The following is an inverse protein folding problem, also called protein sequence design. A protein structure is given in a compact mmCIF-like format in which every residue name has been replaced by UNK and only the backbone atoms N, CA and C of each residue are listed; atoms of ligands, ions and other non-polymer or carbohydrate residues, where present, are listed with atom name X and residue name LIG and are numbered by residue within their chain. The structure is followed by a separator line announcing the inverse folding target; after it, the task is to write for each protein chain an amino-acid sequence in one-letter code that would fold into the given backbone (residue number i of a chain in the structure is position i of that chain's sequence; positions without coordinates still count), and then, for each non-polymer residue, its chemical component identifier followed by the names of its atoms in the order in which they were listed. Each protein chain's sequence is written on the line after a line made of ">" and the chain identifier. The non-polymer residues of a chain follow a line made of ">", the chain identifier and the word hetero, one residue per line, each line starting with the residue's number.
data_IF_911058208849
#
_entry.id   IF_911058208849
#
_cell.length_a   1.000
_cell.length_b   1.000
_cell.length_c   1.000
_cell.angle_alpha   90.00
_cell.angle_beta   90.00
_cell.angle_gamma   90.00
#
_symmetry.space_group_name_H-M   'P 1'
#
loop_
_entity.id
_entity.type
_entity.pdbx_description
1 polymer ?
#
# COMPACT_ATOMS: atom_id res chain seq x y z
N UNK A 1 -2.56 7.28 23.48
CA UNK A 1 -2.41 6.43 23.48
C UNK A 1 -1.57 5.80 22.08
N UNK A 2 -1.35 5.00 22.01
CA UNK A 2 -0.41 4.33 20.52
C UNK A 2 -1.49 4.06 19.97
N UNK A 3 -1.80 4.04 18.45
CA UNK A 3 -2.61 3.12 17.62
C UNK A 3 -1.86 2.18 17.77
N UNK A 4 -3.25 0.98 18.21
CA UNK A 4 -2.82 -0.12 17.62
C UNK A 4 -3.80 -0.70 16.37
N UNK A 5 -2.95 -1.73 15.75
CA UNK A 5 -3.81 -3.16 15.12
C UNK A 5 -3.63 -4.64 15.64
N UNK A 6 -4.16 -5.32 15.33
CA UNK A 6 -4.07 -6.87 15.83
C UNK A 6 -3.97 -7.79 14.76
N UNK A 7 -3.12 -8.73 15.35
CA UNK A 7 -2.69 -10.00 14.24
C UNK A 7 -2.87 -11.62 15.29
N UNK A 8 -3.94 -12.02 14.65
CA UNK A 8 -4.48 -13.12 15.35
C UNK A 8 -5.03 -12.75 16.72
N UNK A 9 -5.86 -11.63 16.15
CA UNK A 9 -6.24 -11.04 17.99
C UNK A 9 -5.24 -10.47 18.45
N UNK A 10 -4.04 -10.44 18.73
CA UNK A 10 -3.28 -9.75 19.65
C UNK A 10 -2.96 -8.52 19.37
N UNK A 11 -2.37 -7.02 19.92
CA UNK A 11 -2.70 -6.54 19.93
C UNK A 11 -1.04 -5.87 19.80
N UNK A 12 -1.12 -5.03 18.47
CA UNK A 12 0.29 -4.52 17.75
C UNK A 12 0.20 -3.15 17.87
N UNK A 13 1.47 -2.28 18.32
CA UNK A 13 1.24 -0.56 18.03
C UNK A 13 1.84 -0.36 16.88
N UNK A 14 0.95 0.60 16.19
CA UNK A 14 1.42 1.25 14.91
C UNK A 14 2.12 2.46 15.06
N UNK A 15 3.40 2.88 14.48
CA UNK A 15 4.01 3.50 14.25
C UNK A 15 3.50 5.28 13.19
N UNK A 16 3.34 5.90 13.57
CA UNK A 16 2.99 6.98 12.87
C UNK A 16 1.49 7.66 12.55
N UNK A 17 0.46 8.89 12.13
CA UNK A 17 -0.18 9.52 12.26
C UNK A 17 -1.92 8.53 11.86
N UNK A 18 -2.82 8.57 12.17
CA UNK A 18 -4.00 8.25 11.35
C UNK A 18 -4.78 9.02 10.48
N UNK A 19 -3.95 9.04 8.72
CA UNK A 19 -4.43 10.06 7.93
C UNK A 19 -6.08 10.10 7.47
N UNK A 20 -6.32 10.67 7.83
CA UNK A 20 -8.11 11.14 7.27
C UNK A 20 -8.08 11.08 5.44
N UNK A 21 -9.64 11.17 5.02
CA UNK A 21 -10.35 11.43 4.06
C UNK A 21 -9.46 13.15 3.74
N UNK A 22 -9.58 13.30 2.46
CA UNK A 22 -9.14 15.36 2.51
C UNK A 22 -7.80 15.95 3.21
N UNK A 23 -7.08 15.02 4.04
CA UNK A 23 -5.79 15.37 3.93
C UNK A 23 -5.08 15.29 2.79
N UNK A 24 -3.35 15.71 2.87
CA UNK A 24 -2.39 15.53 1.73
C UNK A 24 -2.10 14.36 1.88
N UNK A 25 -1.72 13.44 0.78
CA UNK A 25 -0.82 12.38 1.08
C UNK A 25 0.50 12.45 1.20
N UNK A 26 1.07 12.19 2.18
CA UNK A 26 2.53 12.70 2.13
C UNK A 26 3.26 11.97 1.68
N UNK A 27 4.49 12.56 0.95
CA UNK A 27 5.48 12.55 0.27
C UNK A 27 6.56 12.03 0.51
N UNK A 28 6.87 10.60 0.16
CA UNK A 28 8.18 10.01 0.91
C UNK A 28 8.50 8.74 -0.17
N UNK A 29 9.47 8.88 0.18
CA UNK A 29 10.81 7.99 -0.62
C UNK A 29 11.13 6.58 -0.28
N UNK A 30 10.60 5.88 -1.23
CA UNK A 30 10.66 4.23 -1.31
C UNK A 30 11.47 3.72 -2.17
N UNK A 31 11.78 2.32 -2.45
CA UNK A 31 12.95 1.62 -3.06
C UNK A 31 11.73 0.69 -4.41
N UNK A 32 12.04 1.17 -5.21
CA UNK A 32 11.77 0.50 -6.28
C UNK A 32 12.38 -0.62 -6.93
N UNK A 33 13.98 -0.74 -6.72
CA UNK A 33 14.14 -1.51 -6.51
C UNK A 33 15.76 -1.44 -5.84
N UNK A 34 16.55 -2.23 -5.67
CA UNK A 34 17.73 -2.38 -4.47
C UNK A 34 18.98 -1.08 -4.98
N UNK A 35 18.56 -0.59 -5.83
CA UNK A 35 19.61 0.82 -6.49
C UNK A 35 18.19 1.98 -6.70
N UNK A 36 17.13 2.20 -7.27
CA UNK A 36 16.68 2.52 -7.32
C UNK A 36 15.36 3.13 -6.31
N UNK A 37 15.14 4.51 -6.60
CA UNK A 37 14.31 5.05 -5.51
C UNK A 37 12.85 5.73 -5.92
N UNK A 38 11.85 5.80 -5.40
CA UNK A 38 10.50 6.40 -5.79
C UNK A 38 9.78 6.98 -5.21
N UNK A 39 9.42 8.46 -5.23
CA UNK A 39 8.55 8.99 -4.39
C UNK A 39 7.36 9.16 -5.18
N UNK A 40 6.77 8.92 -3.73
CA UNK A 40 4.97 9.09 -3.82
C UNK A 40 4.08 10.03 -5.06
N UNK A 41 5.21 11.26 -4.64
CA UNK A 41 4.43 12.60 -5.52
C UNK A 41 4.69 12.29 -7.11
N UNK A 42 5.84 11.46 -7.28
CA UNK A 42 6.42 10.92 -8.98
C UNK A 42 4.71 9.79 -9.29
N UNK A 43 3.91 9.94 -9.56
CA UNK A 43 2.49 10.20 -9.40
C UNK A 43 1.17 11.25 -9.23
N UNK A 44 2.11 12.09 -9.23
CA UNK A 44 1.05 13.07 -9.23
C UNK A 44 0.60 13.75 -10.52
N UNK A 45 -0.47 14.00 -10.56
CA UNK A 45 -1.37 14.33 -11.66
C UNK A 45 -2.02 13.20 -12.13
N UNK A 46 -1.93 12.01 -11.67
CA UNK A 46 -2.48 10.66 -12.13
C UNK A 46 -3.30 10.17 -10.67
N UNK A 47 -4.55 9.20 -10.98
CA UNK A 47 -5.44 8.74 -9.41
C UNK A 47 -4.43 7.52 -9.54
N UNK A 48 -4.36 7.47 -8.16
CA UNK A 48 -3.11 6.51 -7.29
C UNK A 48 -4.34 5.42 -6.30
N UNK A 49 -4.19 4.58 -6.40
CA UNK A 49 -4.30 3.49 -4.96
C UNK A 49 -3.29 2.51 -4.42
N UNK A 50 -3.05 3.36 -3.58
CA UNK A 50 -1.69 2.69 -2.62
C UNK A 50 -2.45 1.22 -1.25
N UNK A 51 -1.74 0.14 -1.78
CA UNK A 51 -1.83 -0.85 -1.24
C UNK A 51 -1.06 -1.46 -0.45
N UNK A 52 -0.80 -1.27 0.26
CA UNK A 52 -0.19 -1.86 1.93
C UNK A 52 -0.75 -3.19 2.67
N UNK A 53 0.24 -3.75 2.64
CA UNK A 53 0.23 -5.19 2.71
C UNK A 53 1.52 -5.55 3.85
N UNK A 54 1.65 -6.74 4.85
CA UNK A 54 3.02 -6.87 5.73
C UNK A 54 3.60 -7.62 4.95
N UNK A 55 3.37 -8.59 4.19
CA UNK A 55 4.35 -9.32 3.54
C UNK A 55 3.83 -10.18 2.08
N UNK A 56 4.52 -10.10 0.90
CA UNK A 56 3.82 -11.05 0.09
C UNK A 56 3.86 -11.92 -0.31
N UNK A 57 4.25 -12.85 1.03
CA UNK A 57 4.63 -14.35 1.31
C UNK A 57 3.24 -14.68 2.11
N UNK A 58 2.48 -13.84 2.40
CA UNK A 58 1.17 -14.65 3.48
C UNK A 58 -0.05 -14.38 2.46
N UNK A 59 -0.80 -15.54 2.28
CA UNK A 59 -1.62 -15.83 1.81
C UNK A 59 -3.10 -14.42 1.32
N UNK A 60 -3.52 -13.96 2.40
CA UNK A 60 -4.25 -12.72 1.93
C UNK A 60 -3.29 -11.34 1.15
N UNK A 61 -2.06 -11.35 1.85
CA UNK A 61 -1.63 -10.53 1.19
C UNK A 61 -1.22 -10.56 -0.23
N UNK A 62 -0.96 -12.16 -0.68
CA UNK A 62 -0.58 -12.35 -2.07
C UNK A 62 -2.12 -12.29 -3.05
N UNK A 63 -3.28 -12.54 -2.04
CA UNK A 63 -4.78 -12.63 -3.19
C UNK A 63 -5.50 -10.61 -3.11
N UNK A 64 -4.93 -9.96 -2.33
CA UNK A 64 -4.71 -8.45 -2.32
C UNK A 64 -3.90 -8.10 -3.61
N UNK A 65 -3.01 -8.46 -3.69
CA UNK A 65 -2.40 -8.10 -4.75
C UNK A 65 -2.64 -8.48 -6.41
N UNK A 66 -3.31 -10.00 -6.29
CA UNK A 66 -3.70 -10.47 -7.52
C UNK A 66 -5.04 -9.57 -7.74
N UNK A 67 -5.97 -9.32 -6.73
CA UNK A 67 -6.96 -8.73 -7.52
C UNK A 67 -6.62 -7.17 -7.92
N UNK A 68 -6.12 -6.57 -7.07
CA UNK A 68 -5.80 -4.95 -7.54
C UNK A 68 -4.83 -5.41 -8.82
N UNK A 69 -4.17 -6.13 -8.94
CA UNK A 69 -3.55 -6.12 -10.12
C UNK A 69 -4.51 -6.51 -11.88
N UNK A 70 -5.33 -7.39 -11.30
CA UNK A 70 -6.76 -7.45 -12.32
C UNK A 70 -7.94 -6.27 -12.38
N UNK A 71 -7.78 -5.89 -11.79
CA UNK A 71 -8.49 -3.89 -11.38
C UNK A 71 -7.40 -2.98 -12.16
N UNK A 72 -6.14 -3.60 -12.09
CA UNK A 72 -5.60 -2.22 -12.62
C UNK A 72 -5.37 -3.00 -14.45
N UNK A 73 -5.84 -3.99 -15.37
CA UNK A 73 -6.00 -4.04 -16.44
C UNK A 73 -6.83 -3.18 -17.04
N UNK A 74 -7.81 -3.07 -16.30
CA UNK A 74 -9.21 -2.43 -16.30
C UNK A 74 -8.95 -0.65 -15.91
N UNK A 75 -8.35 -0.25 -15.74
CA UNK A 75 -8.07 1.02 -15.27
C UNK A 75 -6.72 1.53 -15.57
N UNK A 76 -6.86 2.14 -17.07
CA UNK A 76 -5.23 1.99 -17.28
C UNK A 76 -5.41 3.75 -17.45
N UNK A 77 -5.97 4.31 -16.47
CA UNK A 77 -5.69 5.56 -16.35
C UNK A 77 -5.64 5.93 -14.39
N UNK A 78 -5.04 5.06 -13.95
CA UNK A 78 -5.07 4.81 -12.66
C UNK A 78 -3.51 4.37 -12.15
N UNK A 79 -2.75 4.85 -11.51
CA UNK A 79 -1.58 4.01 -10.89
C UNK A 79 -1.75 3.21 -9.86
N UNK A 80 -1.57 2.18 -9.63
CA UNK A 80 -1.70 0.81 -8.57
C UNK A 80 -0.19 0.88 -8.15
N UNK A 81 -0.40 1.10 -6.49
CA UNK A 81 0.84 0.53 -5.80
C UNK A 81 0.71 -0.39 -4.86
N UNK A 82 1.51 -1.36 -4.76
CA UNK A 82 2.01 -2.20 -3.32
C UNK A 82 2.94 -1.97 -2.63
N UNK A 83 2.69 -1.11 -1.44
CA UNK A 83 3.79 -1.14 -0.68
C UNK A 83 3.78 -2.40 0.32
N UNK A 84 5.09 -3.02 0.80
CA UNK A 84 5.78 -3.93 1.50
C UNK A 84 6.95 -3.50 2.37
N UNK A 85 7.36 -4.15 3.46
CA UNK A 85 8.97 -4.05 4.04
C UNK A 85 9.45 -5.08 3.13
N UNK A 86 9.13 -5.69 2.22
CA UNK A 86 9.91 -7.11 1.76
C UNK A 86 11.21 -6.35 0.67
N UNK A 87 12.16 -7.35 0.16
CA UNK A 87 13.13 -6.34 -0.34
C UNK A 87 12.73 -6.53 -1.47
N UNK A 88 13.14 -5.84 -2.37
CA UNK A 88 12.94 -5.16 -3.83
C UNK A 88 13.21 -6.58 -4.64
N UNK A 89 14.05 -7.25 -4.50
CA UNK A 89 14.32 -8.79 -4.97
C UNK A 89 13.04 -9.89 -4.74
N UNK A 90 12.77 -9.64 -3.70
CA UNK A 90 11.62 -10.47 -3.24
C UNK A 90 10.52 -10.20 -3.90
N UNK A 91 9.89 -9.17 -4.23
CA UNK A 91 9.16 -8.57 -4.37
C UNK A 91 8.70 -8.75 -6.24
N UNK A 92 10.40 -8.66 -6.95
CA UNK A 92 9.98 -8.79 -8.18
C UNK A 92 10.06 -10.18 -8.37
N UNK A 93 10.72 -11.19 -7.97
CA UNK A 93 10.21 -12.45 -7.39
C UNK A 93 8.56 -13.12 -7.60
N UNK A 94 8.34 -12.39 -6.70
CA UNK A 94 6.45 -12.36 -6.42
C UNK A 94 6.05 -12.10 -7.77
N UNK A 95 6.37 -10.85 -8.54
CA UNK A 95 5.89 -10.31 -9.85
C UNK A 95 6.10 -11.63 -10.82
N UNK A 96 7.06 -11.87 -10.84
CA UNK A 96 7.36 -12.78 -11.50
C UNK A 96 6.36 -14.53 -11.84
N UNK A 97 6.31 -14.95 -10.63
CA UNK A 97 5.74 -16.01 -10.21
C UNK A 97 3.96 -16.08 -10.13
N UNK A 98 3.43 -14.47 -9.50
CA UNK A 98 2.31 -14.23 -9.90
C UNK A 98 1.40 -13.47 -11.08
N UNK A 99 2.50 -13.30 -12.41
CA UNK A 99 1.92 -12.73 -13.39
C UNK A 99 1.50 -11.69 -13.57
N UNK A 100 2.27 -10.63 -12.51
CA UNK A 100 1.84 -9.51 -12.37
C UNK A 100 2.30 -8.33 -13.49
N UNK A 101 1.61 -7.65 -13.43
CA UNK A 101 1.82 -6.61 -14.62
C UNK A 101 2.48 -5.40 -14.07
N UNK A 102 4.05 -5.19 -14.19
CA UNK A 102 4.98 -4.18 -13.56
C UNK A 102 4.78 -2.86 -14.35
N UNK A 103 3.91 -2.89 -15.56
CA UNK A 103 3.65 -1.30 -15.99
C UNK A 103 1.93 -0.64 -15.40
N UNK A 104 1.52 -1.41 -14.98
CA UNK A 104 0.10 -1.24 -13.66
C UNK A 104 0.35 -1.43 -13.01
N UNK A 105 0.96 -2.15 -11.63
CA UNK A 105 1.15 -2.05 -10.81
C UNK A 105 2.64 -2.07 -10.30
N UNK A 106 3.04 -0.96 -9.56
CA UNK A 106 4.39 -0.88 -9.40
C UNK A 106 4.75 -1.52 -8.03
N UNK A 107 5.24 -2.19 -7.48
CA UNK A 107 6.02 -2.80 -6.17
C UNK A 107 6.78 -2.04 -5.79
N UNK A 108 6.59 -1.71 -4.12
CA UNK A 108 7.29 -0.33 -3.62
C UNK A 108 7.54 -1.19 -2.14
N UNK A 109 8.95 -0.68 -2.30
CA UNK A 109 9.52 -1.33 -0.59
C UNK A 109 9.86 -0.34 0.27
N UNK A 110 9.57 -0.41 1.39
CA UNK A 110 9.73 0.37 2.60
C UNK A 110 10.98 -0.29 3.73
N UNK A 111 11.99 -0.93 2.82
CA UNK A 111 12.60 -2.08 3.79
C UNK A 111 13.75 -1.41 4.60
N UNK A 112 14.28 0.23 3.82
CA UNK A 112 15.11 0.74 4.62
C UNK A 112 15.04 1.40 6.05
N UNK A 113 14.38 1.83 5.87
CA UNK A 113 14.05 2.92 7.32
C UNK A 113 12.65 3.38 7.66
N UNK A 114 11.44 2.64 6.79
CA UNK A 114 10.01 2.44 7.36
C UNK A 114 9.27 3.90 7.01
N UNK A 115 9.90 4.95 6.15
CA UNK A 115 9.71 6.30 5.67
C UNK A 115 8.48 6.43 5.30
N UNK A 116 7.69 5.48 4.92
CA UNK A 116 6.62 5.26 4.17
C UNK A 116 5.28 4.78 5.77
N UNK A 117 5.45 4.00 6.48
CA UNK A 117 5.23 3.30 7.60
C UNK A 117 4.88 4.31 8.38
N UNK A 118 6.05 5.25 8.47
CA UNK A 118 6.11 6.24 9.70
C UNK A 118 4.94 7.68 9.32
N UNK A 119 4.80 7.58 7.86
CA UNK A 119 4.31 8.82 7.32
C UNK A 119 2.66 8.57 7.12
N UNK A 120 2.01 6.91 6.63
CA UNK A 120 1.16 6.63 6.59
C UNK A 120 0.61 6.04 7.64
N UNK A 121 1.26 5.75 9.07
CA UNK A 121 0.99 4.81 10.11
C UNK A 121 0.52 4.01 9.70
N UNK A 122 1.50 3.28 8.98
CA UNK A 122 0.79 1.59 9.08
C UNK A 122 2.18 0.64 9.79
N UNK A 123 3.34 1.76 10.22
CA UNK A 123 4.10 0.76 10.43
C UNK A 123 4.34 -0.38 11.78
N UNK A 124 4.29 -1.34 11.49
CA UNK A 124 4.40 -2.34 13.68
C UNK A 124 5.84 -2.32 13.42
N UNK A 125 6.38 -1.26 14.57
CA UNK A 125 7.81 -0.93 14.77
C UNK A 125 8.31 -2.73 15.71
N UNK A 126 7.68 -2.78 15.94
CA UNK A 126 7.95 -4.73 16.87
C UNK A 126 7.82 -5.56 15.60
N UNK A 127 7.84 -5.70 14.89
CA UNK A 127 7.79 -6.75 13.46
C UNK A 127 8.22 -6.17 12.17
N UNK A 128 8.67 -4.90 12.20
CA UNK A 128 9.22 -4.41 11.18
C UNK A 128 9.07 -4.88 10.06
N UNK A 129 7.36 -4.58 9.68
CA UNK A 129 6.34 -4.58 8.54
C UNK A 129 5.17 -3.67 8.49
N UNK A 130 4.74 -3.46 7.66
CA UNK A 130 3.18 -2.79 7.55
C UNK A 130 2.14 -3.18 8.18
N UNK A 131 1.26 -2.68 8.48
CA UNK A 131 -0.31 -3.31 9.09
C UNK A 131 -0.48 -3.35 7.01
N UNK A 132 -2.16 -3.92 7.31
CA UNK A 132 -3.05 -3.79 5.63
C UNK A 132 -3.75 -2.39 6.07
N UNK A 133 -3.67 -2.28 5.08
CA UNK A 133 -4.47 -0.41 4.99
C UNK A 133 -4.16 -0.43 2.83
N UNK A 134 -5.66 0.75 3.00
CA UNK A 134 -5.85 1.01 1.33
C UNK A 134 -5.33 2.39 1.85
N UNK A 135 -4.91 3.19 0.56
CA UNK A 135 -5.09 4.70 -0.12
C UNK A 135 -5.91 4.65 -1.05
N UNK A 136 -6.61 5.56 -1.35
CA UNK A 136 -7.04 6.60 -2.66
C UNK A 136 -6.78 7.84 -2.76
N UNK A 137 -5.75 8.43 -3.85
CA UNK A 137 -4.94 9.42 -3.54
C UNK A 137 -5.58 9.96 -5.12
N UNK A 138 -6.22 11.11 -5.05
CA UNK A 138 -6.66 11.88 -6.06
C UNK A 138 -5.51 12.52 -7.01
N UNK A 139 -5.55 13.05 -8.49
CA UNK A 139 -4.97 14.05 -9.25
C UNK A 139 -3.85 15.05 -8.46
N UNK A 140 -4.25 15.91 -7.16
CA UNK A 140 -3.70 16.92 -6.68
C UNK A 140 -3.10 16.16 -4.71
N UNK A 141 -2.87 14.94 -5.31
CA UNK A 141 -2.23 14.61 -3.65
C UNK A 141 -3.02 14.35 -2.84
N UNK A 142 -4.38 14.68 -3.02
CA UNK A 142 -5.43 14.56 -1.88
C UNK A 142 -6.45 13.24 -1.44
N UNK A 143 -6.34 12.90 -0.09
CA UNK A 143 -6.53 11.56 -0.25
C UNK A 143 -7.93 11.47 -0.14
N UNK A 144 -8.38 10.38 -0.91
CA UNK A 144 -9.97 10.37 -1.09
C UNK A 144 -10.33 9.18 -0.53
N UNK A 145 -9.82 8.38 -0.16
CA UNK A 145 -10.40 7.22 0.69
C UNK A 145 -9.31 6.51 1.54
N UNK A 146 -9.38 6.13 2.45
CA UNK A 146 -8.86 5.98 3.84
C UNK A 146 -9.37 4.59 4.75
N UNK A 147 -8.07 3.25 4.47
CA UNK A 147 -8.66 2.10 5.50
C UNK A 147 -7.62 1.47 5.86
N UNK A 148 -7.49 1.63 7.21
CA UNK A 148 -6.89 1.12 8.43
C UNK A 148 -7.38 -0.43 8.56
N UNK A 149 -7.03 -1.51 8.62
CA UNK A 149 -7.99 -3.19 8.50
C UNK A 149 -7.60 -2.89 9.83
N UNK A 150 -8.15 -3.52 10.67
CA UNK A 150 -8.14 -3.44 12.01
C UNK A 150 -7.13 -4.99 12.02
N UNK A 151 -7.64 -5.94 11.90
CA UNK A 151 -6.91 -7.30 12.11
C UNK A 151 -5.82 -7.56 10.97
N UNK A 152 -5.12 -7.34 11.06
CA UNK A 152 -3.95 -7.76 10.09
C UNK A 152 -3.81 -8.76 8.94
N UNK A 153 -4.84 -10.32 9.73
CA UNK A 153 -4.73 -11.57 8.48
C UNK A 153 -5.87 -11.30 8.09
N UNK A 154 -6.95 -10.30 8.02
CA UNK A 154 -8.25 -10.14 7.07
C UNK A 154 -7.87 -9.32 6.14
N UNK A 155 -9.01 -9.46 5.04
CA UNK A 155 -8.89 -8.77 3.59
C UNK A 155 -9.44 -6.99 4.03
N UNK A 156 -8.97 -6.13 3.21
CA UNK A 156 -9.55 -5.04 3.24
C UNK A 156 -10.84 -4.83 2.57
N UNK A 157 -12.04 -3.98 2.93
CA UNK A 157 -13.14 -3.67 1.64
C UNK A 157 -13.06 -3.38 0.36
N UNK A 158 -12.07 -4.00 -0.80
CA UNK A 158 -12.32 -3.86 -1.62
C UNK A 158 -13.23 -3.02 -2.59
N UNK A 159 -14.21 -3.26 -2.88
CA UNK A 159 -15.45 -2.35 -3.47
C UNK A 159 -15.46 -1.42 -3.10
N UNK A 160 -15.27 -0.69 -1.70
CA UNK A 160 -15.50 0.51 -1.08
C UNK A 160 -13.90 1.31 -1.47
N UNK A 161 -12.95 0.72 -1.40
CA UNK A 161 -11.88 1.45 -2.03
C UNK A 161 -11.76 1.31 -3.43
N UNK A 162 -12.55 0.62 -4.63
CA UNK A 162 -12.52 0.12 -6.29
C UNK A 162 -13.52 1.81 -6.33
N UNK A 163 -14.96 1.62 -5.82
CA UNK A 163 -16.15 2.24 -5.91
C UNK A 163 -15.39 4.06 -5.32
N UNK A 164 -14.35 4.25 -4.26
CA UNK A 164 -13.48 5.30 -4.27
C UNK A 164 -13.11 5.55 -5.74
N UNK A 165 -11.73 4.87 -6.24
CA UNK A 165 -11.11 4.89 -7.39
C UNK A 165 -11.68 5.46 -8.20
N UNK A 166 -12.91 4.27 -8.65
CA UNK A 166 -13.75 4.47 -10.34
C UNK A 166 -14.55 5.90 -10.33
N UNK A 167 -14.69 6.33 -8.74
CA UNK A 167 -15.58 7.78 -8.94
C UNK A 167 -14.22 8.61 -8.89
N UNK A 168 -13.03 9.04 -9.25
CA UNK A 168 -12.11 10.16 -9.68
C UNK A 168 -11.47 9.50 -11.10
N UNK A 169 -11.42 8.52 -11.60
CA UNK A 169 -10.58 7.94 -12.65
C UNK A 169 -11.56 8.52 -13.95
#
# INVERSE_FOLDING_TARGET
>A
MARQTTLKGNPLDLEGPELKVGAKAPDVTVKKSLVDSFKISDGRGKVRLISVVPSLDTPVCAEQTRRFNKEASSLPNVQFYTVSCDLPTAQGRFCGAEGINAERLTMLSDHMDGAFGKAYGTLIPKLRVESRALFVVDKDDTLRYVEYVPEVASHPNYDAALAALKSLA
#
